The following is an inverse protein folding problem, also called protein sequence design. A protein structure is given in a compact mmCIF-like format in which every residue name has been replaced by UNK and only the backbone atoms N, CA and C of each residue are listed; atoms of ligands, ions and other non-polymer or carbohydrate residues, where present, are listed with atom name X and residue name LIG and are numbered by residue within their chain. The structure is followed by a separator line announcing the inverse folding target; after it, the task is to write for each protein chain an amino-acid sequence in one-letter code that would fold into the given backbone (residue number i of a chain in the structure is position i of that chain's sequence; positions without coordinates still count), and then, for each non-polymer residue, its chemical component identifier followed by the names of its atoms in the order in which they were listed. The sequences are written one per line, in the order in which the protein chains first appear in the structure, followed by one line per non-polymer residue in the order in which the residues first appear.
data_IF_335092533828
#
_entry.id   IF_335092533828
#
_cell.length_a   1.000
_cell.length_b   1.000
_cell.length_c   1.000
_cell.angle_alpha   90.00
_cell.angle_beta   90.00
_cell.angle_gamma   90.00
#
_symmetry.space_group_name_H-M   'P 1'
#
loop_
_entity.id
_entity.type
_entity.pdbx_description
1 polymer ?
#
# COMPACT_ATOMS: atom_id res chain seq x y z
N UNK A 1 28.91 0.07 23.23
CA UNK A 1 28.40 -0.28 21.70
C UNK A 1 29.60 -0.58 21.07
N UNK A 2 29.44 -2.14 21.14
CA UNK A 2 30.61 -2.83 19.47
C UNK A 2 30.51 -2.36 18.00
N UNK A 3 30.85 -2.48 17.35
CA UNK A 3 30.76 -2.06 15.92
C UNK A 3 29.56 -2.93 15.35
N UNK A 4 29.54 -4.74 15.67
CA UNK A 4 28.31 -4.89 15.39
C UNK A 4 26.91 -4.65 16.15
N UNK A 5 27.02 -4.15 17.42
CA UNK A 5 25.59 -3.94 17.79
C UNK A 5 25.41 -2.44 17.43
N UNK A 6 26.25 -2.05 16.99
CA UNK A 6 25.87 -0.79 16.07
C UNK A 6 25.44 -1.17 14.60
N UNK A 7 25.46 -2.06 13.88
CA UNK A 7 24.87 -2.59 12.57
C UNK A 7 23.61 -3.21 12.72
N UNK A 8 24.02 -3.96 13.99
CA UNK A 8 22.68 -4.29 13.89
C UNK A 8 21.34 -3.54 14.70
N UNK A 9 21.92 -2.54 15.51
CA UNK A 9 21.13 -1.66 15.75
C UNK A 9 20.25 -0.54 14.93
N UNK A 10 21.06 -0.36 13.68
CA UNK A 10 20.87 0.34 12.75
C UNK A 10 19.85 -0.41 11.33
N UNK A 11 20.01 -1.73 11.38
CA UNK A 11 19.63 -2.49 10.60
C UNK A 11 18.03 -2.55 11.06
N UNK A 12 18.20 -2.46 12.67
CA UNK A 12 16.64 -2.67 13.26
C UNK A 12 15.82 -1.64 12.64
N UNK A 13 16.89 -0.17 12.74
CA UNK A 13 15.59 0.75 12.66
C UNK A 13 15.59 0.95 11.16
N UNK A 14 16.30 0.46 10.43
CA UNK A 14 15.88 0.16 8.76
C UNK A 14 15.08 -0.40 8.83
N UNK A 15 14.56 -1.54 9.20
CA UNK A 15 13.24 -2.48 9.36
C UNK A 15 12.07 -1.73 9.98
N UNK A 16 12.21 -1.06 10.64
CA UNK A 16 10.95 -0.26 11.20
C UNK A 16 11.06 0.99 10.35
N UNK A 17 11.48 1.48 9.71
CA UNK A 17 11.66 2.60 9.19
C UNK A 17 10.66 2.15 7.88
N UNK A 18 11.14 1.22 7.05
CA UNK A 18 10.71 0.42 5.90
C UNK A 18 8.98 0.10 6.22
N UNK A 19 8.62 -0.94 7.40
CA UNK A 19 7.44 -1.11 7.40
C UNK A 19 6.84 0.09 7.88
N UNK A 20 6.91 1.38 8.42
CA UNK A 20 6.11 2.55 8.95
C UNK A 20 6.25 2.86 7.59
N UNK A 21 6.70 3.32 6.78
CA UNK A 21 6.38 3.58 4.85
C UNK A 21 5.01 3.15 4.58
N UNK A 22 5.82 1.17 4.72
CA UNK A 22 4.51 0.68 4.01
C UNK A 22 3.37 0.77 4.22
N UNK A 23 2.96 0.86 5.70
CA UNK A 23 1.95 1.04 6.09
C UNK A 23 0.93 2.22 5.78
N UNK A 24 2.43 3.84 5.78
CA UNK A 24 2.14 4.80 5.57
C UNK A 24 0.92 4.89 3.97
N UNK A 25 2.19 4.22 2.81
CA UNK A 25 1.32 3.80 1.82
C UNK A 25 0.39 3.60 1.86
N UNK A 26 -0.10 2.22 2.50
CA UNK A 26 -1.25 1.44 2.32
C UNK A 26 -2.20 1.96 3.10
N UNK A 27 -2.20 3.13 3.80
CA UNK A 27 -2.99 3.59 4.85
C UNK A 27 -3.50 5.02 3.52
N UNK A 28 -2.86 5.45 2.83
CA UNK A 28 -2.72 6.50 1.64
C UNK A 28 -4.08 5.88 0.53
N UNK A 29 -3.50 4.53 0.25
CA UNK A 29 -4.34 4.36 -0.83
C UNK A 29 -5.90 3.48 -0.43
N UNK A 30 -6.00 3.14 0.80
CA UNK A 30 -7.35 3.53 1.43
C UNK A 30 -8.04 3.94 1.67
N UNK A 31 -7.59 5.90 1.87
CA UNK A 31 -8.48 6.74 1.51
C UNK A 31 -8.28 6.73 0.35
N UNK A 32 -7.82 6.62 -0.57
CA UNK A 32 -7.64 6.68 -1.85
C UNK A 32 -9.11 5.78 -2.60
N UNK A 33 -8.90 4.84 -2.11
CA UNK A 33 -10.72 3.95 -2.53
C UNK A 33 -11.82 4.28 -1.86
N UNK A 34 -11.60 4.81 -0.83
CA UNK A 34 -12.79 5.72 -0.20
C UNK A 34 -13.82 5.94 -1.33
N UNK A 35 -12.87 7.47 -1.85
CA UNK A 35 -14.23 8.05 -2.85
C UNK A 35 -14.76 7.28 -4.04
N UNK A 36 -13.99 6.57 -4.83
CA UNK A 36 -14.48 5.66 -5.47
C UNK A 36 -15.52 4.26 -5.30
N UNK A 37 -15.66 3.90 -3.94
CA UNK A 37 -15.92 3.28 -3.44
C UNK A 37 -17.52 3.69 -3.31
N UNK A 38 -17.75 5.15 -2.41
CA UNK A 38 -18.67 5.70 -3.06
C UNK A 38 -19.22 6.16 -3.87
N UNK A 39 -18.99 6.38 -4.70
CA UNK A 39 -19.37 6.67 -6.08
C UNK A 39 -19.96 5.22 -6.75
N UNK A 40 -19.06 4.07 -6.93
CA UNK A 40 -20.06 2.73 -6.89
C UNK A 40 -21.46 2.66 -5.70
N UNK A 41 -21.08 3.33 -4.40
CA UNK A 41 -22.44 2.68 -3.31
C UNK A 41 -23.72 4.05 -4.15
N UNK A 42 -22.99 5.12 -4.65
CA UNK A 42 -24.50 5.91 -5.17
C UNK A 42 -24.61 5.72 -6.80
N UNK A 43 -24.45 4.93 -7.32
CA UNK A 43 -24.57 3.97 -8.63
C UNK A 43 -23.98 4.18 -9.59
N UNK A 44 -22.93 4.67 -9.69
CA UNK A 44 -21.58 4.61 -10.20
C UNK A 44 -21.35 3.07 -10.97
N UNK A 45 -21.54 2.90 -12.19
CA UNK A 45 -20.99 1.47 -13.01
C UNK A 45 -20.12 2.15 -13.70
N UNK A 46 -19.46 2.96 -13.72
CA UNK A 46 -18.45 3.55 -14.92
C UNK A 46 -17.15 2.46 -15.06
N UNK A 47 -16.99 2.29 -16.45
CA UNK A 47 -15.81 1.40 -16.60
C UNK A 47 -14.45 2.14 -15.57
N UNK A 48 -14.55 3.40 -15.96
CA UNK A 48 -13.52 4.14 -15.42
C UNK A 48 -13.67 4.17 -13.56
N UNK A 49 -14.25 3.75 -13.10
CA UNK A 49 -14.62 3.62 -11.46
C UNK A 49 -14.02 2.45 -11.13
N UNK A 50 -14.31 1.78 -11.97
CA UNK A 50 -13.99 0.04 -11.85
C UNK A 50 -12.56 0.00 -12.17
N UNK A 51 -12.03 0.47 -13.27
CA UNK A 51 -10.13 0.57 -13.55
C UNK A 51 -9.53 1.25 -12.47
N UNK A 52 -9.98 2.34 -11.80
CA UNK A 52 -9.39 3.04 -10.61
C UNK A 52 -9.16 2.07 -9.52
N UNK A 53 -10.81 1.45 -9.07
CA UNK A 53 -10.28 0.56 -8.13
C UNK A 53 -9.81 -0.38 -8.09
N UNK A 54 -9.76 -1.15 -9.09
CA UNK A 54 -8.59 -2.14 -9.75
C UNK A 54 -7.13 -1.78 -9.11
N UNK A 55 -6.95 -0.73 -10.04
CA UNK A 55 -5.28 0.06 -9.88
C UNK A 55 -5.09 -0.14 -8.63
N UNK A 56 -5.89 0.73 -7.76
CA UNK A 56 -5.51 0.84 -6.26
C UNK A 56 -5.39 -0.52 -5.25
N UNK A 57 -6.26 -1.39 -5.88
CA UNK A 57 -6.29 -2.30 -4.94
C UNK A 57 -5.35 -3.34 -5.19
N UNK A 58 -4.74 -3.47 -6.55
CA UNK A 58 -3.54 -4.21 -7.19
C UNK A 58 -2.38 -3.50 -6.18
N UNK A 59 -2.33 -2.16 -5.82
CA UNK A 59 -0.94 -1.07 -4.90
C UNK A 59 -0.94 -2.09 -4.09
N UNK A 60 -2.25 -2.30 -3.23
CA UNK A 60 -2.40 -2.66 -2.10
C UNK A 60 -2.04 -4.22 -1.74
N UNK A 61 -2.51 -4.61 -2.44
CA UNK A 61 -2.20 -5.88 -2.75
C UNK A 61 -0.15 -6.09 -2.48
N UNK A 62 0.36 -5.54 -3.52
CA UNK A 62 1.57 -5.46 -3.74
C UNK A 62 2.75 -5.12 -2.60
N UNK A 63 1.41 -4.07 -1.69
CA UNK A 63 2.29 -3.45 -0.66
C UNK A 63 2.13 -4.88 0.62
N UNK A 64 1.68 -5.50 0.39
CA UNK A 64 1.05 -6.98 1.29
C UNK A 64 1.78 -8.14 0.71
N UNK A 65 2.93 -8.09 0.16
CA UNK A 65 3.38 -9.00 -0.52
C UNK A 65 3.25 -10.16 -1.83
N UNK A 66 2.04 -9.28 -2.68
CA UNK A 66 1.87 -9.95 -4.02
C UNK A 66 2.18 -9.02 -4.66
N UNK A 67 3.48 -8.96 -5.47
CA UNK A 67 3.61 -8.22 -6.23
C UNK A 67 3.42 -8.07 -7.74
N UNK A 68 2.82 -9.93 -8.03
CA UNK A 68 2.25 -10.18 -9.28
C UNK A 68 0.53 -9.37 -9.28
N UNK A 69 0.35 -8.72 -8.32
CA UNK A 69 -1.26 -8.02 -8.90
C UNK A 69 -0.83 -6.98 -9.73
N UNK A 70 0.14 -6.48 -9.83
CA UNK A 70 0.51 -5.73 -10.55
C UNK A 70 0.65 -5.89 -12.15
N UNK A 71 0.70 -6.83 -12.33
CA UNK A 71 0.48 -7.61 -13.50
C UNK A 71 -0.39 -7.90 -14.45
N UNK A 72 -1.53 -7.28 -13.70
CA UNK A 72 -3.47 -8.20 -14.55
C UNK A 72 -3.39 -6.05 -15.08
#
# INVERSE_FOLDING_TARGET
MTSAERQQWQADQDAKDAAWERELEWRQITRKLEAPYGAVRAGDGSVRTRERIGRLEALQQALMGFPEALAA
#
